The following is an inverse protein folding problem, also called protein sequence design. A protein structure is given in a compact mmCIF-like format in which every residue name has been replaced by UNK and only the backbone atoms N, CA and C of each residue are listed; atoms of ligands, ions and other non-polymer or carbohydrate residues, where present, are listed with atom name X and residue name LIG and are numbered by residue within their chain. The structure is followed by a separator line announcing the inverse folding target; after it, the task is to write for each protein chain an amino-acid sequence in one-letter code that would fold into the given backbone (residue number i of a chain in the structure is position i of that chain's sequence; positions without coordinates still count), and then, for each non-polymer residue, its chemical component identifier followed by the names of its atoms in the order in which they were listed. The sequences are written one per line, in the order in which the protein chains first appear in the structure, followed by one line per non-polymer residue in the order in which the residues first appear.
data_IF_943443567053
#
_entry.id   IF_943443567053
#
_cell.length_a   1.000
_cell.length_b   1.000
_cell.length_c   1.000
_cell.angle_alpha   90.00
_cell.angle_beta   90.00
_cell.angle_gamma   90.00
#
_symmetry.space_group_name_H-M   'P 1'
#
loop_
_entity.id
_entity.type
_entity.pdbx_description
1 polymer ?
#
# COMPACT_ATOMS: atom_id res chain seq x y z
N UNK A 1 45.64 22.79 -29.62
CA UNK A 1 44.21 23.20 -28.64
C UNK A 1 43.27 21.90 -29.37
N UNK A 2 42.72 21.37 -30.38
CA UNK A 2 41.79 21.28 -31.25
C UNK A 2 41.88 19.86 -30.70
N UNK A 3 42.87 19.03 -30.66
CA UNK A 3 43.17 17.63 -30.16
C UNK A 3 43.04 17.32 -28.42
N UNK A 4 43.08 18.07 -27.86
CA UNK A 4 43.11 17.86 -25.93
C UNK A 4 41.20 18.19 -26.03
N UNK A 5 40.53 18.91 -26.63
CA UNK A 5 38.99 19.12 -26.42
C UNK A 5 38.20 17.85 -27.01
N UNK A 6 38.66 17.19 -28.05
CA UNK A 6 37.99 15.95 -28.53
C UNK A 6 37.93 14.73 -27.23
N UNK A 7 39.04 14.89 -26.68
CA UNK A 7 39.77 13.79 -25.94
C UNK A 7 39.07 14.00 -24.66
N UNK A 8 38.86 15.44 -24.17
CA UNK A 8 37.98 16.02 -23.18
C UNK A 8 36.49 15.34 -22.78
N UNK A 9 35.63 15.81 -23.83
CA UNK A 9 34.17 14.85 -24.91
C UNK A 9 33.90 13.89 -24.81
N UNK A 10 35.55 13.06 -25.40
CA UNK A 10 35.02 11.93 -25.50
C UNK A 10 35.33 10.97 -24.03
N UNK A 11 36.21 11.50 -23.02
CA UNK A 11 36.25 11.01 -21.70
C UNK A 11 34.82 11.50 -20.84
N UNK A 12 34.02 12.60 -20.99
CA UNK A 12 33.00 13.02 -20.59
C UNK A 12 31.88 11.96 -20.95
N UNK A 13 31.54 11.64 -21.81
CA UNK A 13 30.50 11.16 -22.53
C UNK A 13 30.43 9.55 -22.35
N UNK A 14 32.18 9.42 -21.98
CA UNK A 14 31.97 7.51 -21.52
C UNK A 14 31.72 7.89 -20.14
N UNK A 15 32.21 8.68 -19.37
CA UNK A 15 31.47 8.45 -17.77
C UNK A 15 30.05 8.81 -17.30
N UNK A 16 29.27 10.07 -18.65
CA UNK A 16 27.87 9.63 -18.42
C UNK A 16 27.24 8.46 -18.75
N UNK A 17 28.15 7.69 -19.56
CA UNK A 17 27.26 6.40 -20.21
C UNK A 17 27.29 5.59 -18.83
N UNK A 18 28.67 5.42 -18.01
CA UNK A 18 28.80 4.68 -17.28
C UNK A 18 28.03 5.16 -16.10
N UNK A 19 27.83 6.65 -15.54
CA UNK A 19 26.53 6.49 -14.73
C UNK A 19 24.99 6.36 -15.16
N UNK A 20 24.91 6.05 -16.13
CA UNK A 20 23.97 6.39 -16.79
C UNK A 20 22.99 4.91 -16.36
N UNK A 21 24.25 3.54 -17.17
CA UNK A 21 24.23 2.27 -16.88
C UNK A 21 24.10 1.87 -15.65
N UNK A 22 24.97 2.33 -14.64
CA UNK A 22 24.74 2.21 -13.05
C UNK A 22 23.81 2.66 -12.58
N UNK A 23 22.55 3.25 -13.10
CA UNK A 23 21.56 4.13 -12.45
C UNK A 23 20.68 2.98 -13.17
N UNK A 24 20.65 2.30 -14.08
CA UNK A 24 19.77 1.63 -14.86
C UNK A 24 20.04 0.41 -14.20
N UNK A 25 21.43 -0.16 -13.45
CA UNK A 25 21.50 -1.65 -12.96
C UNK A 25 20.83 -1.17 -11.47
N UNK A 26 21.19 -0.15 -10.95
CA UNK A 26 21.09 -0.05 -10.02
C UNK A 26 19.01 0.17 -9.59
N UNK A 27 18.26 0.80 -10.14
CA UNK A 27 16.90 0.72 -10.41
C UNK A 27 16.31 -0.75 -11.36
N UNK A 28 16.90 -1.64 -11.87
CA UNK A 28 16.71 -2.73 -12.06
C UNK A 28 16.98 -3.88 -10.90
N UNK A 29 18.02 -3.30 -9.70
CA UNK A 29 18.00 -3.98 -8.78
C UNK A 29 16.92 -3.80 -7.95
N UNK A 30 16.42 -2.53 -7.35
CA UNK A 30 15.51 -2.47 -6.37
C UNK A 30 13.99 -2.91 -7.22
N UNK A 31 14.14 -2.64 -8.77
CA UNK A 31 12.42 -3.40 -8.88
C UNK A 31 12.53 -4.43 -8.96
N UNK A 32 13.50 -5.45 -8.86
CA UNK A 32 13.76 -7.23 -8.53
C UNK A 32 13.39 -7.28 -7.41
N UNK A 33 14.26 -6.45 -6.47
CA UNK A 33 13.88 -7.18 -4.91
C UNK A 33 12.37 -6.79 -4.38
N UNK A 34 11.78 -5.83 -5.29
CA UNK A 34 10.03 -5.54 -4.90
C UNK A 34 9.16 -6.23 -5.27
N UNK A 35 10.24 -7.22 -6.33
CA UNK A 35 8.30 -8.08 -7.22
C UNK A 35 9.78 -9.85 -6.38
N UNK A 36 10.48 -9.84 -5.89
CA UNK A 36 11.03 -11.24 -5.66
C UNK A 36 11.17 -11.33 -3.77
N UNK A 37 11.12 -9.86 -3.50
CA UNK A 37 11.02 -9.79 -1.60
C UNK A 37 8.85 -9.80 -1.01
N UNK A 38 7.98 -10.36 -2.32
CA UNK A 38 6.77 -10.13 -2.09
C UNK A 38 6.09 -11.69 -2.04
N UNK A 39 7.32 -12.78 -2.76
CA UNK A 39 6.91 -13.98 -2.65
C UNK A 39 7.67 -15.09 -1.74
N UNK A 40 7.79 -14.65 -0.34
CA UNK A 40 8.54 -15.23 0.69
C UNK A 40 7.61 -15.26 2.06
N UNK A 41 6.22 -14.69 1.85
CA UNK A 41 5.64 -14.48 2.93
C UNK A 41 4.56 -16.45 2.75
N UNK A 42 5.35 -17.21 2.92
CA UNK A 42 4.74 -18.43 3.51
C UNK A 42 5.79 -18.50 5.26
N UNK A 43 5.54 -17.41 5.60
CA UNK A 43 5.33 -17.73 6.90
C UNK A 43 3.62 -17.71 7.71
N UNK A 44 3.47 -18.91 8.38
CA UNK A 44 2.66 -18.88 9.10
C UNK A 44 2.25 -17.35 10.16
N UNK A 45 2.09 -16.17 9.53
CA UNK A 45 1.76 -15.10 10.03
C UNK A 45 0.54 -15.31 10.69
N UNK A 46 0.01 -15.44 11.62
CA UNK A 46 -0.83 -15.02 12.90
C UNK A 46 -0.62 -13.60 13.29
N UNK A 47 -1.60 -12.72 12.54
CA UNK A 47 -1.76 -11.16 13.11
C UNK A 47 -3.53 -10.88 13.35
N UNK A 48 -3.04 -10.29 14.66
CA UNK A 48 -4.49 -9.70 15.14
C UNK A 48 -4.53 -8.23 14.55
N UNK A 49 -5.77 -7.83 13.85
CA UNK A 49 -6.09 -6.72 13.92
C UNK A 49 -7.69 -5.90 14.51
N UNK A 50 -7.48 -4.83 15.46
CA UNK A 50 -8.64 -4.37 15.61
C UNK A 50 -8.86 -3.39 15.04
N UNK A 51 -10.47 -2.96 15.27
CA UNK A 51 -10.99 -2.00 14.23
C UNK A 51 -11.56 -0.85 15.18
N UNK A 52 -11.55 -0.94 16.55
CA UNK A 52 -11.35 0.46 17.20
C UNK A 52 -11.04 1.65 17.21
N UNK A 53 -9.52 1.56 16.74
CA UNK A 53 -8.74 3.00 16.03
C UNK A 53 -9.41 3.50 14.72
N UNK A 54 -10.29 3.07 14.17
CA UNK A 54 -10.22 2.52 12.61
C UNK A 54 -11.69 3.12 11.76
N UNK A 55 -12.52 2.56 13.20
CA UNK A 55 -13.64 2.87 13.06
C UNK A 55 -14.91 3.40 13.64
N UNK A 56 -13.97 4.41 14.60
CA UNK A 56 -14.93 5.40 15.75
C UNK A 56 -16.24 6.21 15.65
N UNK A 57 -16.32 6.45 13.94
CA UNK A 57 -17.37 6.89 13.85
C UNK A 57 -18.83 5.92 12.81
N UNK A 58 -18.75 4.50 13.41
CA UNK A 58 -18.84 3.72 12.82
C UNK A 58 -19.78 2.33 14.20
N UNK A 59 -21.27 3.48 14.44
CA UNK A 59 -22.32 3.51 15.13
C UNK A 59 -22.90 2.33 14.70
N UNK A 60 -23.68 1.31 15.86
CA UNK A 60 -24.23 -0.04 15.56
C UNK A 60 -25.44 1.01 16.60
N UNK A 61 -26.35 0.34 16.97
CA UNK A 61 -27.88 0.93 17.70
C UNK A 61 -27.62 1.67 18.75
N UNK A 62 -26.67 1.26 19.60
CA UNK A 62 -26.44 2.56 20.79
C UNK A 62 -25.01 2.87 20.60
N UNK A 63 -23.92 2.25 20.45
CA UNK A 63 -22.84 2.50 20.49
C UNK A 63 -21.72 1.65 19.63
N UNK A 64 -20.52 2.04 19.32
CA UNK A 64 -19.42 1.12 18.37
C UNK A 64 -19.58 -0.28 19.15
N UNK A 65 -18.94 -1.17 18.04
CA UNK A 65 -18.96 -2.58 18.16
C UNK A 65 -17.32 -2.74 18.09
N UNK A 66 -16.60 -2.75 18.94
CA UNK A 66 -15.13 -3.07 18.63
C UNK A 66 -14.83 -4.33 18.05
N UNK A 67 -14.31 -4.97 17.41
CA UNK A 67 -14.15 -6.11 16.77
C UNK A 67 -12.35 -6.67 16.75
N UNK A 68 -11.91 -7.75 17.08
CA UNK A 68 -10.91 -8.26 17.21
C UNK A 68 -10.68 -9.33 16.03
N UNK A 69 -10.15 -8.98 14.76
CA UNK A 69 -9.63 -9.79 13.52
C UNK A 69 -8.56 -10.64 13.31
N UNK A 70 -8.20 -12.04 13.56
CA UNK A 70 -7.65 -12.26 13.21
C UNK A 70 -7.19 -12.64 11.76
N UNK A 71 -5.98 -12.92 11.37
CA UNK A 71 -5.80 -13.00 10.22
C UNK A 71 -4.04 -14.56 10.43
N UNK A 72 -4.91 -15.21 9.44
CA UNK A 72 -3.78 -16.52 8.90
C UNK A 72 -3.50 -16.27 7.57
N UNK A 73 -2.26 -16.52 7.56
CA UNK A 73 -1.81 -16.65 5.75
C UNK A 73 -2.23 -15.71 5.07
N UNK A 74 -2.80 -14.59 5.33
CA UNK A 74 -3.34 -13.59 4.79
C UNK A 74 -4.98 -13.24 4.35
N UNK A 75 -5.35 -14.32 5.73
CA UNK A 75 -6.86 -14.41 5.09
C UNK A 75 -7.30 -14.21 7.01
N UNK A 76 -9.09 -13.66 6.81
CA UNK A 76 -9.77 -13.73 7.93
C UNK A 76 -10.08 -15.01 8.56
N UNK A 77 -8.96 -15.67 9.28
CA UNK A 77 -9.59 -16.58 10.43
C UNK A 77 -10.55 -16.82 11.39
N UNK A 78 -10.57 -15.87 12.22
CA UNK A 78 -11.80 -15.47 13.25
C UNK A 78 -12.23 -13.65 13.22
N UNK A 79 -13.32 -13.53 14.05
CA UNK A 79 -13.60 -12.40 14.58
C UNK A 79 -14.54 -12.25 15.25
N UNK A 80 -13.73 -11.93 16.41
CA UNK A 80 -14.17 -11.71 17.93
C UNK A 80 -14.92 -10.25 17.92
N UNK A 81 -16.09 -9.95 18.33
CA UNK A 81 -16.93 -8.79 19.42
C UNK A 81 -16.52 -8.69 20.58
N UNK A 82 -15.60 -7.34 20.51
CA UNK A 82 -14.89 -7.58 22.03
C UNK A 82 -16.32 -6.58 22.57
N UNK A 83 -15.88 -6.26 23.82
CA UNK A 83 -16.72 -5.35 25.12
C UNK A 83 -17.21 -4.46 23.95
N UNK A 84 -18.71 -4.14 24.46
CA UNK A 84 -19.04 -2.92 23.91
C UNK A 84 -19.97 -2.63 24.84
N UNK A 85 -21.09 -0.98 24.32
CA UNK A 85 -22.32 -1.09 24.64
C UNK A 85 -22.96 -1.52 24.17
N UNK A 86 -23.49 -1.66 23.06
CA UNK A 86 -24.39 -2.22 22.25
C UNK A 86 -25.53 -2.88 22.83
N UNK A 87 -26.61 -2.58 22.33
CA UNK A 87 -27.81 -3.70 22.72
C UNK A 87 -27.52 -5.01 22.69
N UNK A 88 -27.77 -5.62 23.90
CA UNK A 88 -27.35 -7.01 24.06
C UNK A 88 -27.86 -8.16 23.13
N UNK A 89 -29.47 -7.67 22.85
CA UNK A 89 -30.59 -8.68 22.01
C UNK A 89 -30.28 -8.22 20.60
N UNK A 90 -29.50 -7.49 19.94
CA UNK A 90 -29.74 -6.90 18.75
C UNK A 90 -28.02 -7.83 18.36
N UNK A 91 -26.97 -7.72 19.41
CA UNK A 91 -25.93 -8.75 18.99
C UNK A 91 -26.16 -9.84 19.07
N UNK A 92 -26.73 -10.25 20.03
CA UNK A 92 -27.26 -11.82 20.35
C UNK A 92 -27.91 -12.38 18.66
N UNK A 93 -28.66 -11.64 17.84
CA UNK A 93 -29.24 -11.96 16.81
C UNK A 93 -27.93 -11.67 15.45
N UNK A 94 -27.17 -11.02 15.42
CA UNK A 94 -26.46 -10.61 15.16
C UNK A 94 -25.20 -12.10 14.88
N UNK A 95 -25.06 -13.00 16.24
CA UNK A 95 -23.88 -14.13 16.57
C UNK A 95 -24.96 -15.25 16.03
N UNK A 96 -26.67 -15.56 16.55
CA UNK A 96 -26.92 -16.45 16.21
C UNK A 96 -27.28 -16.71 14.50
N UNK A 97 -26.93 -15.78 13.80
CA UNK A 97 -26.88 -15.67 12.47
C UNK A 97 -25.48 -15.81 11.64
N UNK A 98 -25.21 -16.11 12.40
CA UNK A 98 -23.55 -16.31 11.92
C UNK A 98 -22.89 -15.10 11.31
N UNK A 99 -23.26 -14.27 11.05
CA UNK A 99 -23.09 -12.58 10.28
C UNK A 99 -21.43 -12.85 9.76
N UNK A 100 -20.56 -12.68 11.10
CA UNK A 100 -19.38 -12.55 10.96
C UNK A 100 -18.36 -13.51 10.29
N UNK A 101 -19.31 -14.70 9.89
CA UNK A 101 -18.90 -16.03 9.49
C UNK A 101 -18.41 -15.90 7.99
N UNK A 102 -19.49 -15.23 7.56
CA UNK A 102 -19.30 -14.76 5.75
C UNK A 102 -18.34 -14.76 5.58
N UNK A 103 -17.34 -13.69 6.53
CA UNK A 103 -15.90 -13.24 5.64
C UNK A 103 -14.64 -14.35 6.09
N UNK A 104 -14.99 -15.33 6.57
CA UNK A 104 -13.81 -16.48 7.50
C UNK A 104 -13.62 -17.00 5.99
N UNK A 105 -12.06 -16.86 5.71
CA UNK A 105 -11.22 -17.38 4.57
C UNK A 105 -11.29 -16.72 3.47
N UNK A 106 -11.71 -15.54 3.39
CA UNK A 106 -11.17 -14.66 2.78
C UNK A 106 -10.28 -13.25 2.77
N UNK A 107 -9.49 -12.86 1.60
CA UNK A 107 -8.35 -11.92 1.66
C UNK A 107 -9.23 -10.80 1.50
N UNK A 108 -8.28 -10.19 2.53
CA UNK A 108 -8.86 -8.49 2.49
C UNK A 108 -9.32 -7.59 1.79
N UNK A 109 -9.01 -8.10 0.44
CA UNK A 109 -9.52 -7.55 -0.71
C UNK A 109 -11.00 -7.95 -1.17
N UNK A 110 -11.52 -9.25 -0.99
CA UNK A 110 -12.45 -10.21 -1.21
C UNK A 110 -13.10 -9.67 0.29
N UNK A 111 -12.94 -9.68 1.24
CA UNK A 111 -13.88 -9.23 2.51
C UNK A 111 -14.49 -7.74 2.21
N UNK A 112 -13.60 -6.66 1.62
CA UNK A 112 -14.41 -5.21 0.72
C UNK A 112 -14.74 -5.48 0.22
N UNK A 113 -15.10 -6.16 -0.64
CA UNK A 113 -16.09 -6.39 -2.01
C UNK A 113 -17.11 -7.42 -1.59
N UNK A 114 -17.20 -7.89 -0.59
CA UNK A 114 -18.21 -8.74 -0.33
C UNK A 114 -19.38 -8.23 0.20
N UNK A 115 -20.72 -8.47 -0.64
CA UNK A 115 -21.81 -7.96 -0.48
C UNK A 115 -22.64 -8.91 0.38
N UNK A 116 -23.29 -8.51 1.79
CA UNK A 116 -23.95 -9.49 2.73
C UNK A 116 -25.20 -8.14 3.35
N UNK A 117 -26.56 -9.00 3.09
CA UNK A 117 -27.62 -8.47 3.62
C UNK A 117 -27.41 -8.10 5.24
N UNK A 118 -27.91 -7.25 5.89
CA UNK A 118 -27.64 -6.73 7.15
C UNK A 118 -28.73 -7.97 7.68
N UNK A 119 -28.78 -8.33 9.47
CA UNK A 119 -29.79 -9.24 9.97
C UNK A 119 -31.04 -8.82 9.96
N UNK A 120 -32.12 -9.21 9.80
CA UNK A 120 -33.47 -8.93 9.81
C UNK A 120 -33.93 -8.47 11.61
N UNK A 121 -34.33 -7.08 11.92
CA UNK A 121 -34.25 -6.61 13.34
C UNK A 121 -32.88 -6.49 14.05
N UNK A 122 -31.77 -6.27 13.23
CA UNK A 122 -30.79 -6.00 14.26
C UNK A 122 -29.98 -5.12 13.18
N UNK A 123 -30.06 -4.57 11.95
CA UNK A 123 -29.97 -3.98 10.99
C UNK A 123 -28.87 -2.70 11.30
N UNK A 124 -28.75 -2.10 11.93
CA UNK A 124 -28.33 -1.11 12.49
C UNK A 124 -26.42 -1.75 13.03
N UNK A 125 -26.76 -2.53 13.88
CA UNK A 125 -25.77 -3.55 14.86
C UNK A 125 -24.77 -4.19 13.68
N UNK A 126 -25.65 -4.88 12.69
CA UNK A 126 -25.15 -5.82 11.59
C UNK A 126 -24.49 -5.06 10.36
N UNK A 127 -25.00 -3.45 10.08
CA UNK A 127 -24.38 -2.43 9.47
C UNK A 127 -23.19 -2.07 10.10
N UNK A 128 -23.19 -1.91 10.92
CA UNK A 128 -21.99 -1.40 11.98
C UNK A 128 -20.94 -2.65 12.06
N UNK A 129 -21.13 -3.56 11.97
CA UNK A 129 -19.94 -4.67 12.20
C UNK A 129 -19.49 -5.14 10.79
N UNK A 130 -20.35 -5.43 9.87
CA UNK A 130 -20.03 -5.17 8.28
C UNK A 130 -18.95 -3.95 8.29
N UNK A 131 -19.32 -2.56 8.48
CA UNK A 131 -18.41 -1.52 7.73
C UNK A 131 -17.24 -1.89 8.43
N UNK A 132 -17.46 -2.20 9.79
CA UNK A 132 -15.98 -2.11 10.57
C UNK A 132 -15.12 -2.86 9.89
N UNK A 133 -15.50 -4.50 9.66
CA UNK A 133 -14.77 -5.23 9.06
C UNK A 133 -14.31 -4.88 7.71
N UNK A 134 -15.03 -4.39 6.83
CA UNK A 134 -14.46 -3.86 5.68
C UNK A 134 -13.63 -2.50 5.44
N UNK A 135 -13.53 -1.83 6.46
CA UNK A 135 -13.12 -0.49 6.74
C UNK A 135 -11.89 -1.27 7.14
N UNK A 136 -11.32 -1.92 8.23
CA UNK A 136 -10.37 -1.82 8.19
C UNK A 136 -9.52 -3.06 7.76
N UNK A 137 -10.01 -4.31 6.76
CA UNK A 137 -9.82 -4.69 6.08
C UNK A 137 -9.26 -4.25 4.60
N UNK A 138 -9.76 -2.74 4.27
CA UNK A 138 -9.57 -2.02 2.95
C UNK A 138 -8.35 -0.93 3.80
N UNK A 139 -7.76 -0.62 4.98
CA UNK A 139 -6.60 -0.15 5.73
C UNK A 139 -5.51 -0.97 5.15
N UNK A 140 -5.58 -2.02 5.86
CA UNK A 140 -5.16 -3.19 5.72
C UNK A 140 -4.53 -3.71 4.74
N UNK A 141 -5.40 -4.18 3.49
CA UNK A 141 -4.62 -3.78 1.94
C UNK A 141 -3.79 -2.88 1.75
N UNK A 142 -4.40 -1.63 1.87
CA UNK A 142 -3.32 -0.43 1.44
C UNK A 142 -1.64 -0.35 2.05
N UNK A 143 -1.84 -0.92 3.85
CA UNK A 143 -0.50 -1.05 4.46
C UNK A 143 0.25 -2.25 3.52
N UNK A 144 -0.40 -3.51 3.49
CA UNK A 144 -0.01 -4.32 2.80
C UNK A 144 0.45 -4.65 1.12
N UNK A 145 0.10 -3.69 0.48
CA UNK A 145 0.17 -3.25 -0.66
C UNK A 145 0.18 -1.89 -0.96
N UNK A 146 1.15 -0.90 -0.76
CA UNK A 146 0.97 0.61 -0.78
C UNK A 146 1.26 0.35 -2.31
N UNK A 147 0.36 1.80 -2.75
CA UNK A 147 0.01 1.74 -4.04
C UNK A 147 1.68 2.26 -4.93
N UNK A 148 1.69 1.91 -6.49
CA UNK A 148 3.27 1.45 -7.05
C UNK A 148 3.46 3.53 -7.65
N UNK A 149 2.20 4.04 -7.28
CA UNK A 149 2.07 5.45 -7.64
C UNK A 149 2.98 6.48 -7.33
N UNK A 150 3.47 5.58 -5.93
CA UNK A 150 4.81 7.10 -5.23
C UNK A 150 6.05 6.38 -6.01
N UNK A 151 6.38 5.21 -6.55
CA UNK A 151 7.52 4.79 -7.11
C UNK A 151 7.72 5.32 -8.71
N UNK A 152 6.90 5.21 -8.85
CA UNK A 152 6.94 6.28 -10.66
C UNK A 152 6.71 7.63 -10.75
N UNK A 153 6.50 8.19 -9.10
CA UNK A 153 6.26 9.95 -9.23
C UNK A 153 8.13 10.17 -9.03
N UNK A 154 8.24 9.11 -7.88
CA UNK A 154 10.26 8.92 -7.97
C UNK A 154 10.92 9.23 -9.04
N UNK A 155 10.91 7.65 -9.91
CA UNK A 155 11.17 8.16 -11.50
C UNK A 155 10.97 9.23 -11.72
N UNK A 156 9.74 9.66 -12.44
CA UNK A 156 9.48 10.76 -13.36
C UNK A 156 10.22 11.77 -12.89
N UNK A 157 10.62 12.25 -11.38
CA UNK A 157 11.18 13.58 -10.79
C UNK A 157 13.05 13.05 -10.66
N UNK A 158 12.98 11.92 -10.66
CA UNK A 158 14.54 11.30 -11.24
C UNK A 158 15.07 11.52 -12.39
N UNK A 159 14.36 11.46 -13.38
CA UNK A 159 14.60 11.74 -14.97
C UNK A 159 14.25 12.89 -15.06
N UNK A 160 13.25 13.80 -14.25
CA UNK A 160 13.72 15.31 -14.33
C UNK A 160 14.24 15.94 -14.22
N UNK A 161 15.22 15.86 -13.18
CA UNK A 161 16.12 15.96 -12.33
C UNK A 161 17.85 16.19 -12.98
N UNK A 162 17.57 14.65 -13.87
CA UNK A 162 18.85 14.34 -14.72
C UNK A 162 18.72 15.15 -15.84
N UNK A 163 17.46 15.04 -16.60
CA UNK A 163 17.31 16.25 -17.87
C UNK A 163 18.00 17.73 -17.25
N UNK A 164 17.72 18.08 -16.15
CA UNK A 164 17.78 19.64 -16.21
C UNK A 164 19.62 19.64 -15.81
N UNK A 165 19.75 19.22 -15.43
CA UNK A 165 21.32 18.84 -14.70
C UNK A 165 22.09 18.68 -16.11
N UNK A 166 21.83 18.14 -17.19
CA UNK A 166 22.54 17.92 -18.61
C UNK A 166 22.25 18.89 -19.05
N UNK A 167 21.09 19.80 -19.18
CA UNK A 167 20.60 20.77 -19.81
C UNK A 167 21.13 22.72 -19.50
N UNK A 168 21.63 22.08 -18.35
CA UNK A 168 22.53 23.75 -17.82
C UNK A 168 23.65 22.78 -17.91
N UNK A 169 24.40 21.78 -17.64
CA UNK A 169 26.10 21.48 -18.12
C UNK A 169 26.06 22.02 -19.60
N UNK A 170 25.01 21.37 -20.54
CA UNK A 170 25.08 21.99 -21.90
C UNK A 170 25.36 23.59 -21.92
N UNK A 171 24.16 23.84 -21.18
CA UNK A 171 24.91 25.73 -21.51
C UNK A 171 25.91 26.46 -21.03
N UNK A 172 26.77 25.58 -19.83
CA UNK A 172 27.63 25.91 -19.59
C UNK A 172 29.28 25.83 -20.50
N UNK A 173 29.06 24.50 -21.17
CA UNK A 173 29.92 24.44 -22.07
C UNK A 173 29.64 25.33 -23.42
N UNK A 174 28.81 25.48 -23.78
CA UNK A 174 28.69 26.43 -24.62
C UNK A 174 28.95 28.20 -24.01
N UNK A 175 28.80 28.14 -23.11
CA UNK A 175 28.91 29.64 -22.63
C UNK A 175 30.50 29.70 -22.37
N UNK A 176 31.59 28.94 -22.30
CA UNK A 176 32.69 28.55 -21.86
C UNK A 176 33.37 29.04 -23.51
N UNK A 177 32.42 28.54 -24.81
CA UNK A 177 33.04 28.37 -26.13
C UNK A 177 32.99 30.04 -26.51
N UNK A 178 32.51 30.65 -26.10
CA UNK A 178 31.36 32.09 -26.56
C UNK A 178 33.03 33.33 -25.74
N UNK A 179 33.29 32.49 -24.99
CA UNK A 179 34.27 33.67 -24.05
C UNK A 179 35.62 33.61 -24.72
N UNK A 180 36.07 32.71 -25.49
CA UNK A 180 37.25 32.65 -26.46
C UNK A 180 37.25 33.60 -27.86
#
# INVERSE_FOLDING_TARGET
MHCYFELLIMKTIKILNYIFVAALGFFAVMFGIDRFGNNNATQNSEETLYTEEYCQDIVGFNDIIPLEINMVDGKIANINILDNKETPRFLKKVTDEELVENFYGLTPKEAVNLEIDAVSGATYSSNAIIKSVKTRMAVYDKEANPSPWTWQLFGIICCAVVLLLLSILKRKAVSSLRSE
#
